data_IF_674316265426
#
_entry.id   IF_674316265426
#
_cell.length_a   1.000
_cell.length_b   1.000
_cell.length_c   1.000
_cell.angle_alpha   90.00
_cell.angle_beta   90.00
_cell.angle_gamma   90.00
#
_symmetry.space_group_name_H-M   'P 1'
#
loop_
_entity.id
_entity.type
_entity.pdbx_description
1 polymer ?
#
# COMPACT_ATOMS: atom_id res chain seq x y z
N UNK A 1 19.36 2.30 2.12
CA UNK A 1 18.81 2.34 3.57
C UNK A 1 17.55 2.04 3.56
N UNK A 2 17.59 0.96 3.49
CA UNK A 2 16.00 0.09 3.62
C UNK A 2 15.22 0.74 3.93
N UNK A 3 13.58 0.85 4.10
CA UNK A 3 12.53 1.15 4.44
C UNK A 3 12.03 -0.05 5.55
N UNK A 4 11.05 0.47 7.03
CA UNK A 4 10.32 -0.35 7.33
C UNK A 4 9.35 0.01 6.82
N UNK A 5 8.35 -1.08 6.73
CA UNK A 5 7.07 -1.44 5.91
C UNK A 5 6.18 -1.96 6.75
N UNK A 6 4.84 -1.18 7.03
CA UNK A 6 3.63 -1.72 8.19
C UNK A 6 2.50 -1.50 7.73
N UNK A 7 1.33 -2.37 7.97
CA UNK A 7 -0.04 -2.42 8.05
C UNK A 7 -1.05 -1.56 8.17
N UNK A 8 -1.03 -0.41 7.62
CA UNK A 8 -2.13 0.21 8.60
C UNK A 8 -3.75 -0.81 9.47
N UNK A 9 -3.66 -0.03 10.50
CA UNK A 9 -4.42 -1.00 11.48
C UNK A 9 -5.38 0.16 11.82
N UNK A 10 -7.38 -0.32 11.19
CA UNK A 10 -7.90 0.72 11.47
C UNK A 10 -7.80 1.12 13.20
N UNK A 11 -9.27 2.23 13.57
CA UNK A 11 -9.22 1.85 15.39
C UNK A 11 -9.92 0.76 15.55
N UNK A 12 -11.18 -0.06 14.49
CA UNK A 12 -11.79 -1.16 14.74
C UNK A 12 -10.50 -2.11 14.97
N UNK A 13 -9.61 -2.35 14.88
CA UNK A 13 -8.17 -3.40 14.62
C UNK A 13 -7.89 -4.41 13.51
N UNK A 14 -9.33 -3.95 12.41
CA UNK A 14 -8.83 -4.19 11.19
C UNK A 14 -7.76 -3.94 10.50
N UNK A 15 -7.29 -4.57 9.59
CA UNK A 15 -5.82 -4.64 8.58
C UNK A 15 -6.02 -4.75 7.21
N UNK A 16 -7.06 -3.76 6.86
CA UNK A 16 -7.47 -3.86 5.20
C UNK A 16 -6.50 -4.24 4.23
N UNK A 17 -5.40 -4.02 3.73
CA UNK A 17 -4.03 -4.54 3.54
C UNK A 17 -4.09 -5.80 3.42
N UNK A 18 -3.27 -6.22 4.71
CA UNK A 18 -2.84 -7.47 5.01
C UNK A 18 -3.89 -8.51 4.59
N UNK A 19 -5.46 -8.07 5.25
CA UNK A 19 -6.57 -8.63 5.28
C UNK A 19 -6.55 -9.27 3.41
N UNK A 20 -6.67 -8.46 2.73
CA UNK A 20 -6.46 -8.15 1.48
C UNK A 20 -5.74 -9.49 0.82
N UNK A 21 -4.51 -9.31 1.26
CA UNK A 21 -3.30 -10.57 0.95
C UNK A 21 -3.93 -11.52 1.08
N UNK A 22 -4.05 -11.59 2.82
CA UNK A 22 -4.13 -13.39 3.04
C UNK A 22 -5.27 -13.94 2.21
N UNK A 23 -6.06 -12.66 1.43
CA UNK A 23 -7.60 -13.86 1.02
C UNK A 23 -7.21 -13.96 -0.54
N UNK A 24 -5.61 -13.94 -1.36
CA UNK A 24 -5.32 -14.21 -2.14
C UNK A 24 -4.35 -15.74 -2.25
N UNK A 25 -5.11 -16.54 -3.41
CA UNK A 25 -4.46 -17.76 -3.48
C UNK A 25 -2.53 -17.65 -3.17
N UNK A 26 -2.06 -18.97 -2.73
CA UNK A 26 -0.57 -18.97 -2.40
C UNK A 26 0.44 -18.25 -2.95
N UNK A 27 0.18 -18.45 -4.66
CA UNK A 27 1.42 -17.77 -5.60
C UNK A 27 1.08 -16.22 -6.15
N UNK A 28 -0.36 -15.57 -5.38
CA UNK A 28 -0.46 -14.21 -5.79
C UNK A 28 0.17 -13.68 -4.45
N UNK A 29 -0.19 -14.31 -3.27
CA UNK A 29 0.58 -13.48 -1.57
C UNK A 29 1.68 -13.82 -1.73
N UNK A 30 2.29 -14.81 -2.15
CA UNK A 30 4.18 -14.59 -2.33
C UNK A 30 4.46 -13.68 -3.62
N UNK A 31 3.86 -13.33 -4.60
CA UNK A 31 4.21 -12.16 -5.27
C UNK A 31 4.58 -10.83 -5.04
N UNK A 32 2.76 -10.88 -4.03
CA UNK A 32 2.53 -9.33 -3.48
C UNK A 32 3.48 -9.34 -2.52
N UNK A 33 4.25 -10.12 -1.97
CA UNK A 33 4.93 -10.20 -0.63
C UNK A 33 6.35 -9.74 -1.63
N UNK A 34 6.84 -9.96 -2.40
CA UNK A 34 8.15 -9.58 -3.09
C UNK A 34 8.31 -8.39 -3.57
N UNK A 35 7.03 -7.78 -4.36
CA UNK A 35 6.61 -6.66 -4.39
C UNK A 35 6.79 -5.27 -3.14
N UNK A 36 6.25 -6.20 -2.22
CA UNK A 36 6.18 -5.08 -1.01
C UNK A 36 7.58 -5.30 -0.40
N UNK A 37 8.82 -6.27 -0.71
CA UNK A 37 9.67 -6.22 -0.17
C UNK A 37 10.34 -5.40 -1.10
N UNK A 38 10.39 -5.00 -2.30
CA UNK A 38 10.99 -4.19 -3.21
C UNK A 38 10.97 -2.84 -2.62
N UNK A 39 9.65 -2.79 -2.45
CA UNK A 39 9.86 -0.95 -2.12
C UNK A 39 10.29 -0.68 -0.40
N UNK A 40 10.30 -1.85 0.15
CA UNK A 40 11.28 -1.98 1.30
C UNK A 40 12.70 -1.66 0.96
N UNK A 41 13.34 -2.06 -0.27
CA UNK A 41 14.73 -1.78 -0.52
C UNK A 41 14.16 -0.46 -1.37
N UNK A 42 14.03 -0.01 -2.39
CA UNK A 42 13.57 0.91 -3.38
C UNK A 42 13.06 2.16 -2.58
N UNK A 43 12.13 1.83 -1.83
CA UNK A 43 11.42 3.85 -1.07
C UNK A 43 11.03 4.42 -2.20
N UNK A 44 11.24 5.56 -2.03
CA UNK A 44 11.49 6.59 -3.26
C UNK A 44 12.04 6.62 -4.30
N UNK A 45 12.77 5.73 -4.67
CA UNK A 45 13.50 5.59 -5.97
C UNK A 45 12.25 4.07 -6.87
N UNK A 46 11.43 3.83 -6.54
CA UNK A 46 10.63 2.83 -6.96
C UNK A 46 9.96 3.95 -7.97
N UNK A 47 9.61 3.42 -9.50
CA UNK A 47 9.20 3.94 -10.69
C UNK A 47 8.01 3.33 -11.83
N UNK A 48 7.20 3.90 -12.33
CA UNK A 48 6.64 3.35 -13.37
C UNK A 48 7.38 2.40 -13.95
N UNK A 49 6.61 1.11 -14.44
CA UNK A 49 5.21 0.79 -14.41
C UNK A 49 4.72 0.42 -13.00
N UNK A 50 5.79 0.02 -12.16
CA UNK A 50 5.38 -0.82 -11.13
C UNK A 50 4.98 0.21 -9.88
N UNK A 51 5.30 1.33 -9.74
CA UNK A 51 4.70 2.29 -9.12
C UNK A 51 4.22 3.69 -9.89
N UNK A 52 2.89 4.05 -8.81
CA UNK A 52 2.58 5.22 -9.63
C UNK A 52 2.11 5.95 -8.51
N UNK A 53 2.12 7.44 -8.58
CA UNK A 53 1.95 8.34 -7.62
C UNK A 53 0.10 9.01 -7.84
N UNK A 54 -0.65 9.22 -7.15
CA UNK A 54 -1.97 8.76 -7.31
C UNK A 54 -2.82 10.19 -6.53
N UNK A 55 -1.76 11.13 -5.90
CA UNK A 55 -1.95 12.29 -5.40
C UNK A 55 -2.54 12.11 -4.04
N UNK A 56 -2.70 13.15 -3.15
CA UNK A 56 -2.76 13.28 -2.23
C UNK A 56 -1.91 12.48 -1.10
N UNK A 57 -0.58 12.59 -1.50
CA UNK A 57 1.01 11.32 -0.81
C UNK A 57 0.50 10.27 -0.90
N UNK A 58 -0.43 9.66 -1.62
CA UNK A 58 -1.02 7.91 -2.01
C UNK A 58 -0.19 7.82 -3.05
N UNK A 59 0.42 6.72 -2.90
CA UNK A 59 1.06 5.83 -4.25
C UNK A 59 0.30 4.51 -4.55
N UNK A 60 0.61 4.15 -5.37
CA UNK A 60 -0.04 2.44 -5.72
C UNK A 60 1.42 1.92 -5.95
N UNK A 61 1.48 0.53 -5.74
CA UNK A 61 2.35 -0.93 -5.99
C UNK A 61 1.75 -1.76 -7.16
N UNK A 62 1.66 -1.90 -8.32
CA UNK A 62 1.23 -3.36 -9.22
C UNK A 62 1.55 -3.60 -9.29
N UNK A 63 0.70 -5.18 -9.26
CA UNK A 63 1.55 -6.45 -9.02
C UNK A 63 0.92 -7.27 -10.01
N UNK A 64 1.29 -7.46 -10.81
CA UNK A 64 0.65 -8.31 -12.42
C UNK A 64 0.91 -9.90 -11.89
N UNK A 65 -0.02 -10.78 -12.05
CA UNK A 65 0.21 -12.45 -11.98
C UNK A 65 -1.07 -12.97 -12.50
N UNK A 66 -1.08 -13.79 -13.37
CA UNK A 66 -2.15 -14.52 -14.38
C UNK A 66 -3.27 -13.98 -14.32
N UNK A 67 -2.95 -12.40 -15.37
CA UNK A 67 -3.80 -11.60 -15.58
C UNK A 67 -4.92 -10.90 -14.54
N UNK A 68 -4.43 -11.32 -13.80
CA UNK A 68 -4.64 -10.19 -12.18
C UNK A 68 -3.97 -9.26 -12.59
N UNK A 69 -4.15 -7.54 -11.92
CA UNK A 69 -3.54 -6.67 -11.46
C UNK A 69 -3.60 -6.20 -10.01
N UNK A 70 -3.51 -6.72 -9.14
CA UNK A 70 -3.75 -6.28 -7.88
C UNK A 70 -3.04 -4.74 -7.78
N UNK A 71 -3.59 -4.27 -6.79
CA UNK A 71 -2.70 -2.59 -6.15
C UNK A 71 -2.87 -2.52 -4.68
N UNK A 72 -1.88 -2.44 -4.66
CA UNK A 72 -1.62 -1.60 -3.15
C UNK A 72 -1.03 -0.20 -2.68
N UNK A 73 -2.21 0.54 -1.71
CA UNK A 73 -1.79 1.73 -1.98
C UNK A 73 -1.29 1.72 -0.87
N UNK A 74 -0.03 3.15 -0.68
CA UNK A 74 0.64 3.13 0.23
C UNK A 74 1.07 4.52 0.80
N UNK A 75 1.55 4.90 1.65
CA UNK A 75 2.22 6.48 1.87
C UNK A 75 3.36 6.47 2.24
N UNK A 76 4.14 7.47 2.51
CA UNK A 76 5.50 7.42 3.32
C UNK A 76 5.51 8.74 4.07
N UNK A 77 6.32 7.73 5.19
CA UNK A 77 6.23 8.93 6.99
C UNK A 77 7.80 9.34 6.64
N UNK A 78 8.35 10.08 6.60
CA UNK A 78 9.57 10.38 6.74
C UNK A 78 9.81 9.63 5.66
N UNK A 79 11.77 9.21 6.24
CA UNK A 79 12.43 8.73 5.15
C UNK A 79 12.42 7.11 5.80
N UNK A 80 11.83 6.57 6.44
CA UNK A 80 12.30 5.12 6.92
C UNK A 80 11.00 4.79 6.89
N UNK A 81 9.48 5.07 6.58
CA UNK A 81 8.48 3.90 6.73
C UNK A 81 7.65 3.85 5.80
N UNK A 82 7.21 2.76 5.27
CA UNK A 82 5.77 2.68 4.26
C UNK A 82 5.27 2.02 4.99
N UNK A 83 3.76 2.98 4.75
CA UNK A 83 2.66 2.41 5.41
C UNK A 83 1.41 1.96 4.37
N UNK A 84 1.22 0.78 4.15
CA UNK A 84 0.06 0.41 3.36
C UNK A 84 -0.97 0.10 4.10
N UNK A 85 -2.13 0.74 3.21
CA UNK A 85 -3.05 1.29 3.51
C UNK A 85 -4.44 0.35 3.68
N UNK A 86 -4.07 -0.41 1.82
CA UNK A 86 -5.26 -1.14 1.38
C UNK A 86 -5.15 -2.37 -0.34
N UNK A 87 -5.53 -2.42 -0.24
CA UNK A 87 -5.12 -3.36 -1.49
C UNK A 87 -6.80 -3.66 -2.26
N UNK A 88 -6.64 -3.85 -3.51
CA UNK A 88 -8.00 -3.83 -4.20
C UNK A 88 -7.34 -4.95 -5.90
N UNK A 89 -7.87 -5.51 -6.47
CA UNK A 89 -7.80 -6.28 -8.01
C UNK A 89 -8.27 -5.12 -8.50
N UNK A 90 -7.55 -4.15 -9.70
CA UNK A 90 -8.16 -3.65 -10.90
C UNK A 90 -7.67 -4.03 -11.96
N UNK A 91 -7.86 -4.48 -12.58
CA UNK A 91 -7.12 -5.40 -14.32
C UNK A 91 -7.02 -4.25 -14.91
N UNK A 92 -7.93 -3.07 -15.43
CA UNK A 92 -7.87 -2.19 -16.53
C UNK A 92 -7.77 -0.88 -15.72
N UNK A 93 -7.59 0.43 -16.23
CA UNK A 93 -8.05 1.55 -15.41
C UNK A 93 -7.12 2.06 -14.36
N UNK A 94 -7.84 3.20 -13.98
CA UNK A 94 -7.09 3.59 -13.18
C UNK A 94 -7.94 3.08 -11.56
N UNK A 95 -7.11 3.40 -10.37
CA UNK A 95 -7.78 3.19 -9.14
C UNK A 95 -8.58 3.75 -9.04
N UNK A 96 -10.43 3.53 -8.24
CA UNK A 96 -11.31 4.63 -8.13
C UNK A 96 -11.21 5.77 -7.07
N UNK A 97 -11.45 7.15 -7.34
CA UNK A 97 -11.09 8.20 -6.84
C UNK A 97 -11.72 8.10 -5.18
N UNK A 98 -12.77 7.02 -4.71
CA UNK A 98 -12.98 6.50 -3.72
C UNK A 98 -12.12 5.52 -2.86
N UNK A 99 -11.64 4.94 -3.33
CA UNK A 99 -10.28 4.02 -2.71
C UNK A 99 -8.97 4.87 -2.36
N UNK A 100 -9.29 6.07 -3.54
CA UNK A 100 -7.35 6.67 -3.19
C UNK A 100 -8.05 7.38 -1.70
N UNK A 101 -9.14 8.35 -1.91
CA UNK A 101 -10.27 8.88 -0.71
C UNK A 101 -9.87 8.25 0.67
N UNK A 102 -10.09 7.05 0.51
CA UNK A 102 -10.38 6.04 1.74
C UNK A 102 -8.73 6.17 2.17
N UNK A 103 -8.07 5.92 1.24
CA UNK A 103 -6.41 5.76 2.02
C UNK A 103 -5.64 7.00 2.39
N UNK A 104 -6.62 8.07 1.71
CA UNK A 104 -5.91 9.41 2.48
C UNK A 104 -6.60 9.82 3.79
N UNK A 105 -7.54 9.29 4.35
CA UNK A 105 -8.47 9.23 5.19
C UNK A 105 -7.49 8.39 6.29
N UNK A 106 -6.56 7.38 5.66
CA UNK A 106 -6.48 6.25 6.76
C UNK A 106 -5.11 6.79 7.09
N UNK A 107 -4.25 7.91 5.79
CA UNK A 107 -3.02 8.38 6.71
C UNK A 107 -3.82 9.12 7.97
N UNK A 108 -4.22 10.19 7.32
CA UNK A 108 -4.91 11.10 8.13
C UNK A 108 -4.96 10.54 9.92
N UNK A 109 -5.43 10.01 9.86
CA UNK A 109 -6.02 8.62 10.90
C UNK A 109 -4.54 8.37 11.28
N UNK A 110 -3.27 7.80 10.96
CA UNK A 110 -2.63 7.10 11.21
C UNK A 110 -1.66 8.10 11.82
N UNK A 111 -1.25 9.08 10.75
CA UNK A 111 -0.36 10.63 11.31
C UNK A 111 -0.99 11.07 12.48
N UNK A 112 -2.44 11.31 13.19
CA UNK A 112 -2.79 11.41 14.14
C UNK A 112 -2.40 10.83 15.46
N UNK A 113 -2.33 9.23 15.17
CA UNK A 113 -2.13 8.45 16.31
C UNK A 113 -0.55 8.58 16.52
N UNK A 114 0.33 8.75 15.80
CA UNK A 114 1.67 8.69 15.75
C UNK A 114 1.66 10.33 16.50
N UNK A 115 1.07 11.16 16.16
CA UNK A 115 1.51 12.85 16.70
C UNK A 115 1.06 12.35 18.34
N UNK A 116 0.10 11.44 18.63
CA UNK A 116 -0.65 11.63 20.00
C UNK A 116 0.20 10.78 20.83
N UNK A 117 0.98 9.42 20.47
CA UNK A 117 2.14 8.97 21.36
C UNK A 117 3.34 9.49 21.46
N UNK A 118 3.64 10.70 21.20
CA UNK A 118 4.73 11.36 21.29
C UNK A 118 4.76 12.42 22.83
#
# INVERSE_FOLDING_TARGET
MAFRLEFYRTVAGSEPALEYIRDQVKSHRAKIGRALQYLEDTGHLARRPQVDYLGNDIYERRVAIDQHQHRLLYFFHGRSVIVVTSGLLKNEGKVPQSVIERARKYRVDWLKRIGGER
#
